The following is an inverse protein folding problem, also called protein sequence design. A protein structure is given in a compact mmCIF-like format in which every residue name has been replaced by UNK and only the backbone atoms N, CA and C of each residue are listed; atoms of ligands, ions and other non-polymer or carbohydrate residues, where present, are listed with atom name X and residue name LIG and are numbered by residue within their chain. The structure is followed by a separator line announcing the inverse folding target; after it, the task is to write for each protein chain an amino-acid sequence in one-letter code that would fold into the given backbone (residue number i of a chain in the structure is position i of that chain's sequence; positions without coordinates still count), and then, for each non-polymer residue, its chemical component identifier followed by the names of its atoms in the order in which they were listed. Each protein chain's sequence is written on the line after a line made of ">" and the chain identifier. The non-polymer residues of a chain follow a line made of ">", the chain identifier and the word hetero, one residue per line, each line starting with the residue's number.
data_IF_287860453856
#
_entry.id   IF_287860453856
#
_cell.length_a   1.000
_cell.length_b   1.000
_cell.length_c   1.000
_cell.angle_alpha   90.00
_cell.angle_beta   90.00
_cell.angle_gamma   90.00
#
_symmetry.space_group_name_H-M   'P 1'
#
loop_
_entity.id
_entity.type
_entity.pdbx_description
1 polymer ?
#
# COMPACT_ATOMS: atom_id res chain seq x y z
N UNK A 1 -20.90 20.40 43.05
CA UNK A 1 -19.39 20.41 43.31
C UNK A 1 -19.21 18.95 43.38
N UNK A 2 -19.05 18.00 42.13
CA UNK A 2 -17.85 17.07 42.27
C UNK A 2 -17.25 16.84 40.75
N UNK A 3 -16.42 17.10 40.68
CA UNK A 3 -15.12 16.85 39.57
C UNK A 3 -15.22 15.43 39.02
N UNK A 4 -15.92 15.39 37.85
CA UNK A 4 -15.58 13.34 37.29
C UNK A 4 -14.47 14.04 36.63
N UNK A 5 -13.46 13.27 36.75
CA UNK A 5 -11.64 13.09 36.32
C UNK A 5 -12.79 11.83 35.35
N UNK A 6 -12.43 11.81 33.92
CA UNK A 6 -12.91 10.76 32.92
C UNK A 6 -11.58 9.97 32.69
N UNK A 7 -11.17 8.64 33.16
CA UNK A 7 -10.20 8.01 33.34
C UNK A 7 -10.49 7.57 31.78
N UNK A 8 -9.43 7.32 30.95
CA UNK A 8 -9.38 7.34 29.51
C UNK A 8 -8.60 5.89 29.82
N UNK A 9 -9.28 4.23 29.74
CA UNK A 9 -8.86 3.20 29.97
C UNK A 9 -8.63 2.91 28.59
N UNK A 10 -7.03 2.84 28.33
CA UNK A 10 -6.81 2.11 27.24
C UNK A 10 -6.65 0.81 27.21
N UNK A 11 -7.82 -0.09 26.88
CA UNK A 11 -7.66 -1.10 26.72
C UNK A 11 -7.08 -1.89 25.53
N UNK A 12 -6.03 -2.36 26.09
CA UNK A 12 -5.08 -3.36 25.44
C UNK A 12 -5.68 -4.74 25.38
N UNK A 13 -6.81 -4.92 24.23
CA UNK A 13 -6.82 -6.15 24.49
C UNK A 13 -5.64 -7.04 23.31
N UNK A 14 -4.68 -7.75 24.08
CA UNK A 14 -3.76 -9.03 23.68
C UNK A 14 -4.80 -10.44 23.83
N UNK A 15 -5.59 -10.67 22.83
CA UNK A 15 -5.85 -11.68 21.93
C UNK A 15 -5.20 -12.59 21.36
N UNK A 16 -4.52 -13.32 21.64
CA UNK A 16 -3.37 -14.66 21.09
C UNK A 16 -4.00 -15.42 20.82
N UNK A 17 -4.53 -15.39 19.64
CA UNK A 17 -5.06 -16.59 19.15
C UNK A 17 -4.25 -17.38 18.50
N UNK A 18 -3.67 -18.46 19.39
CA UNK A 18 -2.66 -19.50 18.56
C UNK A 18 -3.36 -20.35 16.92
N UNK A 19 -2.56 -19.56 16.18
CA UNK A 19 -3.46 -20.27 15.15
C UNK A 19 -2.01 -21.11 14.77
N UNK A 20 -1.74 -22.46 15.01
CA UNK A 20 -1.05 -23.04 14.22
C UNK A 20 -0.61 -23.51 13.16
N UNK A 21 -0.55 -23.01 12.34
CA UNK A 21 0.08 -22.66 10.82
C UNK A 21 1.07 -23.58 10.69
N UNK A 22 1.34 -24.49 10.39
CA UNK A 22 2.66 -25.46 9.88
C UNK A 22 2.74 -24.85 8.31
N UNK A 23 3.68 -23.74 8.61
CA UNK A 23 4.89 -23.59 7.50
C UNK A 23 5.84 -23.48 8.10
N UNK A 24 6.82 -24.51 7.64
CA UNK A 24 8.00 -24.65 8.52
C UNK A 24 8.61 -23.20 8.06
N UNK A 25 9.27 -22.70 9.26
CA UNK A 25 9.53 -21.57 9.59
C UNK A 25 11.28 -22.12 9.45
N UNK A 26 11.62 -22.82 8.18
CA UNK A 26 13.42 -22.11 7.76
C UNK A 26 13.52 -20.92 7.73
N UNK A 27 13.66 -19.68 8.73
CA UNK A 27 14.13 -17.94 9.03
C UNK A 27 15.52 -17.97 8.00
N UNK A 28 15.27 -17.91 6.87
CA UNK A 28 16.50 -17.39 5.82
C UNK A 28 17.31 -16.43 6.68
N UNK A 29 18.08 -16.48 6.92
CA UNK A 29 19.28 -15.63 7.64
C UNK A 29 19.21 -14.34 6.90
N UNK A 30 18.52 -14.23 5.66
CA UNK A 30 18.65 -12.91 5.10
C UNK A 30 17.00 -12.37 4.68
N UNK A 31 15.91 -12.39 5.89
CA UNK A 31 14.46 -12.12 5.89
C UNK A 31 14.35 -11.24 7.22
N UNK A 32 13.55 -10.05 6.65
CA UNK A 32 13.61 -9.04 7.58
C UNK A 32 12.00 -10.11 8.32
N UNK A 33 12.23 -10.13 9.89
CA UNK A 33 10.81 -10.71 10.59
C UNK A 33 9.78 -9.65 10.70
N UNK A 34 9.17 -9.86 10.87
CA UNK A 34 7.60 -8.74 10.99
C UNK A 34 6.96 -9.31 12.32
N UNK A 35 6.27 -8.38 12.79
CA UNK A 35 4.93 -8.66 13.30
C UNK A 35 3.66 -7.85 13.08
N UNK A 36 2.42 -8.51 13.36
CA UNK A 36 1.40 -7.94 12.77
C UNK A 36 1.46 -6.38 14.37
N UNK A 37 0.52 -5.56 14.08
CA UNK A 37 0.22 -4.41 14.80
C UNK A 37 -1.28 -3.82 14.00
N UNK A 38 -2.04 -3.30 14.59
CA UNK A 38 -3.19 -2.83 14.53
C UNK A 38 -3.31 -1.92 14.98
N UNK A 39 -3.88 -0.64 14.67
CA UNK A 39 -3.67 1.06 15.21
C UNK A 39 -5.67 0.98 14.52
N UNK A 40 -6.32 1.19 15.15
CA UNK A 40 -7.88 2.24 14.75
C UNK A 40 -8.02 2.55 15.90
N UNK A 41 -9.14 3.76 15.18
CA UNK A 41 -9.87 4.49 16.34
C UNK A 41 -11.64 5.27 15.40
N UNK A 42 -12.18 5.54 15.72
CA UNK A 42 -13.63 6.06 15.64
C UNK A 42 -13.87 7.03 16.06
N UNK A 43 -13.98 8.30 15.41
CA UNK A 43 -14.72 9.50 15.82
C UNK A 43 -16.38 9.86 15.60
N UNK A 44 -17.12 9.47 16.47
CA UNK A 44 -18.96 9.97 15.78
C UNK A 44 -19.07 11.52 16.34
N UNK A 45 -20.27 11.97 14.98
CA UNK A 45 -20.21 13.18 15.34
C UNK A 45 -20.76 13.89 16.54
N UNK A 46 -20.44 14.93 16.96
CA UNK A 46 -20.32 15.70 18.48
C UNK A 46 -20.75 14.25 19.39
N UNK A 47 -19.71 13.20 19.37
CA UNK A 47 -19.24 12.17 20.23
C UNK A 47 -20.84 11.29 20.73
N UNK A 48 -22.07 11.55 19.63
CA UNK A 48 -23.07 10.65 19.47
C UNK A 48 -22.56 9.70 18.92
N UNK A 49 -23.05 8.44 19.71
CA UNK A 49 -22.67 7.19 18.69
C UNK A 49 -23.90 6.74 18.06
N UNK A 50 -25.05 6.98 17.82
CA UNK A 50 -25.70 6.89 16.91
C UNK A 50 -25.98 8.18 15.78
N UNK A 51 -25.01 8.69 16.02
CA UNK A 51 -24.83 9.60 14.26
C UNK A 51 -23.55 9.27 13.71
N UNK A 52 -23.33 9.45 12.28
CA UNK A 52 -22.13 9.22 11.37
C UNK A 52 -20.61 9.64 12.45
N UNK A 53 -19.81 8.44 11.58
CA UNK A 53 -18.58 8.67 12.13
C UNK A 53 -17.40 8.23 10.97
N UNK A 54 -16.38 8.71 11.15
CA UNK A 54 -14.97 8.53 10.92
C UNK A 54 -14.19 7.37 11.45
N UNK A 55 -13.98 6.02 10.82
CA UNK A 55 -13.45 5.54 11.12
C UNK A 55 -12.27 5.21 9.90
N UNK A 56 -11.14 4.94 11.51
CA UNK A 56 -10.05 4.55 10.68
C UNK A 56 -9.15 3.15 10.92
N UNK A 57 -8.82 2.51 10.28
CA UNK A 57 -8.27 1.40 10.48
C UNK A 57 -6.89 0.93 9.91
N UNK A 58 -5.65 0.59 10.48
CA UNK A 58 -4.03 0.34 10.12
C UNK A 58 -4.43 -0.87 10.74
N UNK A 59 -3.64 -1.82 9.51
CA UNK A 59 -3.25 -3.33 9.62
C UNK A 59 -2.24 -3.67 9.20
N UNK A 60 -0.89 -3.95 9.73
CA UNK A 60 0.27 -3.68 9.32
C UNK A 60 1.09 -5.11 9.84
N UNK A 61 2.09 -5.43 9.14
CA UNK A 61 3.09 -6.25 9.37
C UNK A 61 4.47 -5.12 9.35
N UNK A 62 5.09 -5.41 10.86
CA UNK A 62 6.11 -3.98 11.01
C UNK A 62 7.23 -5.04 10.98
N UNK A 63 8.64 -4.56 10.81
CA UNK A 63 9.48 -4.83 10.69
C UNK A 63 10.45 -4.84 12.16
N UNK A 64 10.82 -6.13 12.98
CA UNK A 64 10.83 -6.22 13.95
C UNK A 64 12.36 -6.80 14.51
N UNK A 65 12.89 -7.02 13.82
CA UNK A 65 14.09 -7.61 13.33
C UNK A 65 14.88 -8.04 12.41
N UNK A 66 16.06 -7.59 12.22
CA UNK A 66 16.48 -8.39 11.32
C UNK A 66 18.55 -8.00 11.50
N UNK A 67 19.61 -9.01 11.01
CA UNK A 67 20.44 -8.87 11.00
C UNK A 67 21.07 -8.80 12.33
N UNK A 68 20.75 -7.10 12.77
CA UNK A 68 21.03 -6.53 13.76
C UNK A 68 20.41 -5.43 14.33
N UNK A 69 20.16 -5.31 15.32
CA UNK A 69 18.96 -4.59 16.39
C UNK A 69 18.53 -3.23 15.95
N UNK A 70 19.84 -2.13 14.97
CA UNK A 70 19.13 -1.28 14.69
C UNK A 70 18.98 -1.28 13.19
N UNK A 71 18.78 -2.06 12.44
CA UNK A 71 18.51 -2.47 10.78
C UNK A 71 17.08 -2.58 10.67
N UNK A 72 16.23 -2.88 11.47
CA UNK A 72 14.52 -2.86 11.29
C UNK A 72 14.00 -1.89 11.86
N UNK A 73 14.87 -0.77 12.54
CA UNK A 73 14.51 0.83 13.54
C UNK A 73 14.98 1.73 11.96
N UNK A 74 15.87 1.05 11.51
CA UNK A 74 16.12 2.36 10.11
C UNK A 74 15.39 1.97 9.04
N UNK A 75 14.92 0.74 8.51
CA UNK A 75 13.87 -0.09 7.39
C UNK A 75 12.61 0.91 7.87
N UNK A 76 12.01 0.33 9.37
CA UNK A 76 10.90 1.42 9.82
C UNK A 76 10.77 2.70 9.14
N UNK A 77 11.72 3.87 9.14
CA UNK A 77 12.13 5.10 9.04
C UNK A 77 11.91 5.30 7.54
N UNK A 78 12.68 4.18 6.82
CA UNK A 78 12.94 4.53 5.27
C UNK A 78 11.11 4.18 4.86
N UNK A 79 10.68 3.04 5.46
CA UNK A 79 9.47 2.94 5.07
C UNK A 79 8.32 4.08 5.20
N UNK A 80 8.08 4.80 6.54
CA UNK A 80 7.13 5.63 7.07
C UNK A 80 6.81 6.71 6.15
N UNK A 81 8.18 7.50 5.48
CA UNK A 81 7.63 8.63 4.09
C UNK A 81 7.03 8.05 3.28
N UNK A 82 7.29 7.15 2.65
CA UNK A 82 7.47 6.33 1.52
C UNK A 82 5.78 5.75 1.41
N UNK A 83 5.56 5.06 2.61
CA UNK A 83 4.22 4.88 3.43
C UNK A 83 3.17 5.73 3.12
N UNK A 84 3.34 6.98 3.72
CA UNK A 84 2.42 8.38 4.63
C UNK A 84 2.86 9.46 4.29
N UNK A 85 3.44 9.53 3.23
CA UNK A 85 4.30 11.14 3.21
C UNK A 85 5.42 11.78 3.80
N UNK A 86 5.77 12.54 3.16
CA UNK A 86 7.47 13.15 3.57
C UNK A 86 7.55 13.81 4.99
N UNK A 87 6.24 14.35 5.49
CA UNK A 87 5.66 14.79 6.79
C UNK A 87 6.15 13.43 8.10
N UNK A 88 6.04 12.51 7.63
CA UNK A 88 6.29 11.08 8.41
C UNK A 88 8.22 10.94 8.73
N UNK A 89 8.50 11.67 7.80
CA UNK A 89 10.26 11.36 7.78
C UNK A 89 10.94 11.44 9.08
N UNK A 90 11.62 10.12 9.57
CA UNK A 90 11.84 9.98 10.99
C UNK A 90 11.19 9.14 11.82
N UNK A 91 10.19 9.30 11.57
CA UNK A 91 9.06 8.61 12.26
C UNK A 91 9.16 6.94 12.52
N UNK A 92 9.22 6.15 13.80
CA UNK A 92 8.64 4.62 13.32
C UNK A 92 7.58 4.10 12.57
N UNK A 93 7.35 3.16 11.72
CA UNK A 93 6.15 3.07 11.13
C UNK A 93 4.98 2.79 12.03
N UNK A 94 5.04 2.55 13.67
CA UNK A 94 4.21 2.65 14.59
C UNK A 94 3.43 4.24 14.74
N UNK A 95 4.91 4.76 14.90
CA UNK A 95 4.88 6.79 15.53
C UNK A 95 3.73 7.15 14.17
N UNK A 96 4.15 7.14 12.52
CA UNK A 96 3.10 7.41 11.38
C UNK A 96 2.22 6.98 11.42
N UNK A 97 1.98 5.80 11.82
CA UNK A 97 0.52 5.11 11.97
C UNK A 97 -0.42 5.80 12.89
N UNK A 98 -0.13 6.32 14.30
CA UNK A 98 -0.53 6.61 15.13
C UNK A 98 -0.97 7.90 14.70
N UNK A 99 -0.02 8.79 14.44
CA UNK A 99 -0.35 10.32 13.64
C UNK A 99 -1.63 10.13 12.34
N UNK A 100 -1.38 9.35 11.48
CA UNK A 100 -2.18 9.34 10.16
C UNK A 100 -3.49 9.05 10.78
N UNK A 101 -4.06 8.00 11.94
CA UNK A 101 -4.91 8.33 12.81
C UNK A 101 -5.70 8.97 13.06
N UNK A 102 -5.10 10.38 13.77
CA UNK A 102 -5.12 11.27 14.45
C UNK A 102 -5.76 12.39 13.28
N UNK A 103 -4.64 12.36 12.27
CA UNK A 103 -5.05 13.54 10.89
C UNK A 103 -6.13 13.19 10.44
N UNK A 104 -6.99 12.04 10.20
CA UNK A 104 -7.95 11.86 9.80
C UNK A 104 -9.14 11.86 10.69
N UNK A 105 -9.29 11.90 11.75
CA UNK A 105 -10.04 12.12 12.72
C UNK A 105 -10.32 13.23 12.96
N UNK A 106 -9.08 14.22 13.41
CA UNK A 106 -9.31 15.70 13.08
C UNK A 106 -10.05 16.51 12.13
N UNK A 107 -9.44 16.21 10.94
CA UNK A 107 -9.62 16.51 9.36
C UNK A 107 -11.33 16.38 9.03
N UNK A 108 -12.38 15.13 10.39
CA UNK A 108 -13.10 15.19 10.59
C UNK A 108 -14.19 15.70 11.22
N UNK A 109 -13.11 15.92 12.50
CA UNK A 109 -13.91 17.09 13.53
C UNK A 109 -13.61 18.23 12.79
N UNK A 110 -12.96 19.08 11.96
CA UNK A 110 -12.73 20.18 11.69
C UNK A 110 -14.10 20.36 10.68
N UNK A 111 -14.56 19.22 9.65
CA UNK A 111 -15.66 19.77 8.70
C UNK A 111 -17.30 19.10 9.63
N UNK A 112 -17.44 19.45 10.79
CA UNK A 112 -18.59 18.76 11.53
C UNK A 112 -19.92 19.35 11.90
N UNK A 113 -19.47 21.08 12.43
CA UNK A 113 -20.39 22.02 12.19
C UNK A 113 -21.14 22.23 10.61
N UNK A 114 -20.51 22.06 9.70
CA UNK A 114 -20.72 21.93 8.26
C UNK A 114 -21.88 20.55 7.82
N UNK A 115 -21.19 19.10 8.79
CA UNK A 115 -21.84 17.95 8.76
C UNK A 115 -23.64 18.21 9.48
N UNK A 116 -23.27 19.03 10.85
CA UNK A 116 -24.48 18.89 11.61
C UNK A 116 -25.77 20.08 10.55
N UNK A 117 -24.92 21.17 10.34
CA UNK A 117 -25.64 21.91 9.03
C UNK A 117 -26.90 21.30 7.92
N UNK A 118 -26.00 20.43 7.37
CA UNK A 118 -26.64 19.64 5.89
C UNK A 118 -27.70 18.26 6.83
N UNK A 119 -27.29 17.59 7.83
CA UNK A 119 -27.72 16.57 8.49
C UNK A 119 -29.17 17.10 8.66
N UNK A 120 -29.01 18.47 9.66
CA UNK A 120 -30.57 19.09 9.80
C UNK A 120 -31.57 19.38 8.83
N UNK A 121 -30.48 19.53 7.17
CA UNK A 121 -31.71 19.71 6.29
C UNK A 121 -32.14 18.72 5.51
N UNK A 122 -30.80 18.14 5.60
CA UNK A 122 -31.04 16.63 4.58
C UNK A 122 -32.56 15.24 5.13
N UNK A 123 -31.59 15.08 6.54
CA UNK A 123 -32.26 13.92 7.65
C UNK A 123 -31.39 12.80 6.85
N UNK A 124 -30.47 12.77 5.79
CA UNK A 124 -29.41 11.29 5.22
C UNK A 124 -28.44 11.91 5.80
N UNK A 125 -27.92 10.68 7.04
CA UNK A 125 -26.53 10.91 7.20
C UNK A 125 -25.86 10.02 6.83
N UNK A 126 -25.82 8.80 5.64
CA UNK A 126 -24.77 8.12 5.04
C UNK A 126 -23.89 9.09 4.73
N UNK A 127 -24.08 10.29 3.83
CA UNK A 127 -23.00 10.67 3.41
C UNK A 127 -22.21 11.20 4.17
N UNK A 128 -22.36 11.38 5.49
CA UNK A 128 -21.47 11.83 6.30
C UNK A 128 -20.52 10.66 6.96
N UNK A 129 -20.52 9.40 6.58
CA UNK A 129 -19.48 8.49 7.36
C UNK A 129 -18.27 8.40 6.53
N UNK A 130 -17.29 8.40 7.26
CA UNK A 130 -15.76 7.96 6.52
C UNK A 130 -15.24 7.09 6.95
N UNK A 131 -14.62 6.10 6.27
CA UNK A 131 -14.20 5.23 6.54
C UNK A 131 -12.54 4.80 5.40
N UNK A 132 -11.67 4.84 6.29
CA UNK A 132 -9.92 4.28 5.94
C UNK A 132 -9.58 3.36 6.46
N UNK A 133 -9.52 2.23 5.63
CA UNK A 133 -8.49 1.32 6.09
C UNK A 133 -7.33 1.09 5.38
N UNK A 134 -6.34 0.65 5.96
CA UNK A 134 -4.96 0.33 5.58
C UNK A 134 -4.44 -0.91 5.73
N UNK A 135 -3.96 -1.45 4.75
CA UNK A 135 -3.13 -3.09 5.25
C UNK A 135 -1.84 -2.65 4.33
N UNK A 136 -0.96 -3.21 5.61
CA UNK A 136 0.53 -2.59 5.07
C UNK A 136 1.46 -3.88 5.05
N UNK A 137 1.75 -4.60 4.29
CA UNK A 137 2.49 -6.12 4.84
C UNK A 137 3.65 -6.44 3.72
N UNK A 138 5.03 -7.07 3.94
CA UNK A 138 5.74 -7.51 3.13
C UNK A 138 4.97 -8.37 1.74
N UNK A 139 5.43 -7.99 0.64
CA UNK A 139 5.15 -9.00 -0.60
C UNK A 139 6.20 -9.67 -1.31
N UNK A 140 7.79 -9.42 -0.97
CA UNK A 140 8.96 -10.30 -1.02
C UNK A 140 10.04 -9.94 0.36
N UNK A 141 10.41 -11.07 0.76
CA UNK A 141 11.29 -10.44 1.61
C UNK A 141 12.38 -11.45 1.60
N UNK A 142 13.38 -11.22 0.65
CA UNK A 142 14.43 -12.56 1.06
C UNK A 142 15.20 -11.96 -0.49
N UNK A 143 16.98 -12.47 -0.09
CA UNK A 143 18.00 -12.46 -1.57
C UNK A 143 18.00 -10.89 -0.79
N UNK A 144 18.22 -10.40 0.40
CA UNK A 144 18.62 -8.91 0.64
C UNK A 144 17.76 -8.29 -0.08
N UNK A 145 16.32 -7.99 -0.63
CA UNK A 145 15.14 -7.33 -1.24
C UNK A 145 13.75 -7.72 0.47
N UNK A 146 13.08 -6.41 0.38
CA UNK A 146 12.04 -6.31 1.04
C UNK A 146 11.14 -5.44 0.38
N UNK A 147 10.07 -5.97 -0.34
CA UNK A 147 9.17 -4.95 -1.15
C UNK A 147 7.92 -5.19 0.06
N UNK A 148 7.53 -3.64 0.51
CA UNK A 148 6.37 -3.56 1.67
C UNK A 148 5.50 -3.01 0.15
N UNK A 149 4.35 -3.68 0.50
CA UNK A 149 2.90 -3.29 -0.29
C UNK A 149 1.95 -2.71 0.59
N UNK A 150 1.29 -1.89 0.06
CA UNK A 150 0.48 -0.55 1.17
C UNK A 150 -0.69 -0.76 -0.05
N UNK A 151 -1.86 -1.38 0.86
CA UNK A 151 -3.13 -0.95 -0.29
C UNK A 151 -3.83 -0.03 1.23
N UNK A 152 -4.57 0.66 0.44
CA UNK A 152 -5.52 1.34 1.08
C UNK A 152 -7.12 1.92 0.48
N UNK A 153 -8.33 1.51 1.34
CA UNK A 153 -9.20 1.87 0.84
C UNK A 153 -9.80 3.34 1.16
N UNK A 154 -10.38 3.99 0.77
CA UNK A 154 -11.28 5.01 1.67
C UNK A 154 -12.77 5.42 0.78
N UNK A 155 -13.40 5.68 1.72
CA UNK A 155 -14.85 6.25 1.73
C UNK A 155 -14.92 7.85 2.53
N UNK A 156 -15.19 8.45 2.26
CA UNK A 156 -15.87 10.12 2.32
C UNK A 156 -17.12 10.13 1.62
N UNK A 157 -17.94 9.88 1.78
CA UNK A 157 -19.11 10.21 0.91
C UNK A 157 -19.30 9.93 -0.69
N UNK A 158 -20.18 9.91 -0.91
CA UNK A 158 -20.73 9.55 -2.52
C UNK A 158 -20.93 8.63 -2.91
N UNK A 159 -20.70 7.83 -4.72
CA UNK A 159 -21.51 6.60 -4.46
C UNK A 159 -20.29 5.70 -4.76
N UNK A 160 -19.28 5.70 -4.22
CA UNK A 160 -18.69 4.48 -3.70
C UNK A 160 -17.10 5.08 -3.35
N UNK A 161 -16.74 4.10 -2.76
CA UNK A 161 -15.04 4.88 -2.29
C UNK A 161 -14.06 4.55 -3.52
N UNK A 162 -12.66 4.84 -3.14
CA UNK A 162 -11.64 4.75 -3.79
C UNK A 162 -10.78 3.60 -3.29
N UNK A 163 -10.13 2.82 -3.72
CA UNK A 163 -8.60 1.93 -3.22
C UNK A 163 -7.56 1.77 -4.07
N UNK A 164 -6.47 1.74 -3.24
CA UNK A 164 -4.89 2.29 -4.39
C UNK A 164 -4.03 0.92 -3.40
N UNK A 165 -3.41 0.36 -4.59
CA UNK A 165 -2.13 -0.46 -3.85
C UNK A 165 -0.80 -0.05 -4.45
N UNK A 166 0.16 0.33 -3.35
CA UNK A 166 1.48 0.71 -4.05
C UNK A 166 2.23 -0.04 -3.03
N UNK A 167 4.07 0.14 -3.98
CA UNK A 167 4.83 -1.05 -3.78
C UNK A 167 5.88 -0.31 -3.67
N UNK A 168 6.84 -0.88 -3.09
CA UNK A 168 8.37 0.17 -1.94
C UNK A 168 9.27 -1.30 -2.05
N UNK A 169 10.12 -0.94 -3.38
CA UNK A 169 11.13 -2.48 -2.98
C UNK A 169 12.81 -1.70 -2.60
N UNK A 170 13.42 -1.92 -1.38
CA UNK A 170 14.37 -1.48 -0.44
C UNK A 170 15.08 -2.60 -0.50
N UNK A 171 16.41 -1.85 -1.40
CA UNK A 171 17.52 -2.97 -1.51
C UNK A 171 18.32 -3.02 0.04
N UNK A 172 17.92 -3.81 0.34
CA UNK A 172 18.58 -4.51 2.51
C UNK A 172 20.20 -3.98 2.67
N UNK A 173 21.15 -4.44 1.19
CA UNK A 173 22.37 -4.17 1.08
C UNK A 173 22.96 -3.06 1.35
N UNK A 174 22.29 -1.60 0.46
CA UNK A 174 22.71 -0.53 0.79
C UNK A 174 21.40 0.39 1.64
N UNK A 175 20.38 0.56 1.77
CA UNK A 175 19.11 0.69 2.39
C UNK A 175 18.69 2.01 1.65
N UNK A 176 18.85 1.23 0.11
CA UNK A 176 18.02 2.48 -0.92
C UNK A 176 16.82 1.78 -1.35
N UNK A 177 15.45 2.57 -1.68
CA UNK A 177 14.45 2.05 -2.45
C UNK A 177 15.42 2.11 -3.64
N UNK A 178 14.86 0.86 -4.83
CA UNK A 178 15.00 0.64 -5.81
C UNK A 178 14.07 1.04 -6.70
N UNK A 179 14.20 2.41 -8.07
CA UNK A 179 13.42 2.74 -8.63
C UNK A 179 13.79 2.10 -10.71
N UNK A 180 12.74 2.45 -11.12
CA UNK A 180 12.89 1.76 -12.69
C UNK A 180 14.32 1.99 -12.67
N UNK A 181 15.26 3.40 -12.58
CA UNK A 181 16.29 3.54 -13.58
C UNK A 181 17.61 2.99 -12.93
N UNK A 182 17.12 2.42 -11.91
CA UNK A 182 18.78 1.31 -10.48
C UNK A 182 18.42 -0.01 -11.67
N UNK A 183 17.38 -0.42 -12.59
CA UNK A 183 16.85 -1.09 -12.97
C UNK A 183 17.48 -1.45 -14.65
N UNK A 184 16.84 -0.36 -15.20
CA UNK A 184 16.26 -0.51 -16.53
C UNK A 184 17.38 0.30 -17.44
N UNK A 185 17.95 0.30 -18.32
CA UNK A 185 18.72 0.97 -19.28
C UNK A 185 17.82 2.17 -19.72
N UNK A 186 18.30 3.57 -20.05
CA UNK A 186 17.65 5.05 -20.06
C UNK A 186 16.87 4.71 -21.42
N UNK A 187 17.32 4.24 -22.92
CA UNK A 187 16.27 3.77 -23.76
C UNK A 187 15.41 2.90 -23.39
N UNK A 188 15.77 2.17 -22.59
CA UNK A 188 14.29 0.96 -22.03
C UNK A 188 12.92 1.24 -22.44
N UNK A 189 12.48 2.23 -22.24
CA UNK A 189 11.21 2.70 -21.94
C UNK A 189 9.74 2.19 -23.14
N UNK A 190 10.21 2.45 -24.32
CA UNK A 190 9.61 2.03 -25.12
C UNK A 190 9.25 0.44 -25.41
N UNK A 191 10.19 -0.57 -25.35
CA UNK A 191 10.38 -1.80 -25.41
C UNK A 191 10.01 -2.17 -24.29
N UNK A 192 9.63 -1.70 -22.89
CA UNK A 192 8.96 -2.17 -21.63
C UNK A 192 7.62 -2.53 -21.76
N UNK A 193 6.97 -1.20 -22.39
CA UNK A 193 5.86 -0.81 -22.62
C UNK A 193 5.35 -1.57 -23.47
N UNK A 194 5.51 -2.18 -25.06
CA UNK A 194 5.67 -3.09 -26.01
C UNK A 194 5.38 -4.58 -25.37
N UNK A 195 6.54 -4.78 -24.53
CA UNK A 195 6.40 -6.36 -23.63
C UNK A 195 5.09 -6.24 -22.66
N UNK A 196 5.19 -5.12 -22.23
CA UNK A 196 3.88 -5.29 -20.96
C UNK A 196 2.37 -5.28 -21.88
N UNK A 197 2.40 -4.27 -22.71
CA UNK A 197 0.94 -4.42 -23.48
C UNK A 197 1.31 -5.78 -24.42
N UNK A 198 1.72 -6.06 -24.52
CA UNK A 198 1.62 -7.98 -25.18
C UNK A 198 1.28 -8.61 -24.12
N UNK A 199 1.99 -8.81 -22.90
CA UNK A 199 1.52 -9.01 -21.72
C UNK A 199 0.42 -9.37 -21.43
N UNK A 200 -0.26 -8.10 -20.92
CA UNK A 200 -1.72 -7.75 -20.93
C UNK A 200 -2.30 -8.27 -22.08
N UNK A 201 -2.10 -8.11 -23.00
CA UNK A 201 -3.20 -8.53 -24.16
C UNK A 201 -3.18 -10.24 -23.94
N UNK A 202 -2.42 -10.76 -23.81
CA UNK A 202 -2.00 -12.49 -23.71
C UNK A 202 -2.51 -12.62 -22.27
N UNK A 203 -2.68 -11.87 -21.51
CA UNK A 203 -3.39 -12.44 -19.89
C UNK A 203 -5.32 -12.39 -20.29
N UNK A 204 -5.51 -10.94 -21.27
CA UNK A 204 -6.99 -11.06 -21.63
C UNK A 204 -7.60 -11.70 -22.08
N UNK A 205 -6.42 -12.99 -23.42
CA UNK A 205 -6.91 -13.68 -24.80
C UNK A 205 -7.29 -12.72 -25.49
N UNK A 206 -6.37 -11.49 -25.67
CA UNK A 206 -7.25 -10.83 -26.85
C UNK A 206 -6.10 -10.39 -28.06
N UNK A 207 -6.71 -10.42 -29.30
CA UNK A 207 -5.76 -10.50 -30.34
C UNK A 207 -5.12 -8.77 -30.84
N UNK A 208 -5.76 -7.74 -30.20
CA UNK A 208 -5.58 -6.70 -30.67
C UNK A 208 -5.56 -5.78 -30.33
N UNK A 209 -4.97 -4.60 -29.78
CA UNK A 209 -5.04 -3.44 -29.09
C UNK A 209 -6.55 -3.20 -28.72
N UNK A 210 -7.42 -2.43 -29.47
CA UNK A 210 -8.45 -2.21 -29.58
C UNK A 210 -9.42 -3.12 -29.26
N UNK A 211 -9.15 -4.54 -28.88
CA UNK A 211 -9.46 -5.04 -27.92
C UNK A 211 -9.53 -5.17 -26.68
N UNK A 212 -8.83 -4.20 -26.00
CA UNK A 212 -8.61 -3.92 -24.91
C UNK A 212 -9.83 -2.31 -24.39
N UNK A 213 -10.07 -1.56 -25.23
CA UNK A 213 -11.27 -0.34 -25.08
C UNK A 213 -12.25 -1.55 -25.13
N UNK A 214 -12.38 -2.02 -25.85
CA UNK A 214 -13.87 -3.12 -25.22
C UNK A 214 -14.27 -3.73 -23.81
N UNK A 215 -12.88 -3.39 -23.18
CA UNK A 215 -12.87 -4.41 -22.07
C UNK A 215 -12.59 -3.03 -20.81
N UNK A 216 -12.58 -2.30 -21.11
CA UNK A 216 -12.67 -0.41 -20.41
C UNK A 216 -11.31 0.11 -19.83
N UNK A 217 -10.15 -0.39 -20.72
CA UNK A 217 -8.56 0.10 -20.74
C UNK A 217 -8.98 1.33 -21.91
N UNK A 218 -8.47 1.65 -21.34
CA UNK A 218 -7.90 3.41 -21.67
C UNK A 218 -7.18 3.06 -23.05
N UNK A 219 -6.25 4.43 -23.36
CA UNK A 219 -5.69 4.18 -24.26
C UNK A 219 -4.19 3.15 -23.90
N UNK A 220 -3.82 2.46 -25.26
CA UNK A 220 -2.53 1.70 -24.93
C UNK A 220 -1.34 2.42 -24.82
N UNK A 221 -0.92 3.29 -24.95
CA UNK A 221 -0.30 4.70 -24.63
C UNK A 221 0.75 4.58 -23.20
N UNK A 222 -0.87 4.39 -22.82
CA UNK A 222 -1.01 4.48 -20.62
C UNK A 222 -0.59 3.11 -20.39
N UNK A 223 0.07 2.02 -21.21
CA UNK A 223 0.60 0.95 -20.65
C UNK A 223 1.79 0.83 -20.75
N UNK A 224 2.54 1.83 -19.57
CA UNK A 224 4.14 1.41 -19.52
C UNK A 224 4.46 1.23 -18.38
N UNK A 225 6.07 0.87 -18.29
CA UNK A 225 6.29 0.35 -16.93
C UNK A 225 6.61 1.61 -15.78
N UNK A 226 5.88 1.55 -14.45
CA UNK A 226 5.56 2.79 -13.78
C UNK A 226 6.64 2.73 -12.44
N UNK A 227 6.78 3.35 -11.35
CA UNK A 227 7.55 3.05 -10.36
C UNK A 227 6.65 2.27 -9.15
N UNK A 228 4.97 1.65 -9.39
CA UNK A 228 4.02 0.76 -8.51
C UNK A 228 4.53 -0.96 -9.21
N UNK A 229 5.69 -0.99 -9.09
CA UNK A 229 6.21 -2.51 -9.30
C UNK A 229 6.09 -3.33 -7.83
N UNK A 230 6.25 -4.31 -7.20
CA UNK A 230 7.45 -5.55 -6.50
C UNK A 230 7.82 -6.45 -7.47
N UNK A 231 9.22 -7.10 -6.99
CA UNK A 231 9.81 -8.16 -7.18
C UNK A 231 9.35 -9.34 -6.79
N UNK A 232 9.33 -10.74 -7.99
CA UNK A 232 8.79 -12.10 -7.81
C UNK A 232 10.13 -13.09 -7.85
N UNK A 233 9.86 -14.25 -7.53
CA UNK A 233 11.04 -15.04 -7.73
C UNK A 233 11.92 -15.16 -9.11
N UNK A 234 10.50 -14.71 -10.22
CA UNK A 234 11.00 -15.04 -11.67
C UNK A 234 11.33 -13.70 -12.20
N UNK A 235 10.47 -12.47 -11.25
CA UNK A 235 10.36 -11.42 -12.38
C UNK A 235 9.98 -10.18 -12.38
N UNK A 236 9.48 -9.16 -12.63
CA UNK A 236 8.68 -7.99 -12.04
C UNK A 236 7.45 -7.79 -12.27
N UNK A 237 6.43 -7.83 -11.49
CA UNK A 237 5.28 -7.16 -11.54
C UNK A 237 4.50 -5.98 -11.42
N UNK A 238 4.09 -5.22 -12.35
CA UNK A 238 3.48 -4.50 -12.07
C UNK A 238 2.29 -3.67 -11.84
N UNK A 239 1.82 -2.80 -11.24
CA UNK A 239 0.64 -2.88 -10.60
C UNK A 239 -0.16 -1.09 -11.27
N UNK A 240 -1.30 -1.31 -11.72
CA UNK A 240 -2.23 -0.30 -12.33
C UNK A 240 -3.33 -0.37 -11.01
N UNK A 241 -3.65 1.51 -10.48
CA UNK A 241 -4.31 1.12 -9.84
C UNK A 241 -6.21 1.55 -10.35
N UNK A 242 -7.05 1.65 -10.16
CA UNK A 242 -8.54 1.72 -10.97
C UNK A 242 -8.16 3.91 -11.28
N UNK A 243 -8.49 3.54 -12.72
CA UNK A 243 -8.23 4.73 -13.55
C UNK A 243 -7.13 5.31 -13.92
N UNK A 244 -5.73 4.56 -14.06
CA UNK A 244 -4.42 4.58 -13.93
C UNK A 244 -4.15 4.51 -15.80
N UNK A 245 -4.70 2.74 -16.30
CA UNK A 245 -5.18 2.64 -17.95
C UNK A 245 -6.33 1.56 -17.65
N UNK A 246 -7.38 1.57 -16.64
CA UNK A 246 -8.82 1.69 -16.94
C UNK A 246 -9.47 1.84 -16.06
N UNK A 247 -11.05 1.79 -16.46
CA UNK A 247 -11.86 2.22 -15.75
C UNK A 247 -11.81 1.18 -14.34
N UNK A 248 -12.64 2.18 -13.08
CA UNK A 248 -12.92 1.84 -12.01
C UNK A 248 -13.42 0.52 -12.31
N UNK A 249 -14.76 0.18 -12.76
CA UNK A 249 -15.46 -1.11 -12.94
C UNK A 249 -14.28 -2.55 -13.26
N UNK A 250 -12.88 -1.78 -13.96
CA UNK A 250 -12.05 -2.76 -14.25
C UNK A 250 -11.13 -3.66 -13.54
N UNK A 251 -11.05 -2.35 -12.22
CA UNK A 251 -10.24 -3.27 -10.94
C UNK A 251 -8.98 -2.75 -11.13
N UNK A 252 -8.09 -3.13 -10.40
CA UNK A 252 -6.56 -3.24 -10.37
C UNK A 252 -6.43 -4.03 -11.59
N UNK A 253 -5.27 -3.81 -12.05
CA UNK A 253 -4.24 -5.17 -13.16
C UNK A 253 -3.27 -4.85 -13.03
N UNK A 254 -2.55 -6.16 -13.00
CA UNK A 254 -1.69 -6.64 -12.42
C UNK A 254 -0.78 -7.30 -13.65
N UNK A 255 0.20 -6.84 -14.11
CA UNK A 255 1.56 -7.49 -15.05
C UNK A 255 2.61 -8.20 -14.48
N UNK A 256 3.22 -9.29 -14.99
CA UNK A 256 4.35 -9.55 -14.18
C UNK A 256 4.74 -10.22 -15.46
N UNK A 257 6.06 -9.81 -15.87
CA UNK A 257 6.86 -9.76 -16.45
C UNK A 257 8.30 -10.62 -15.74
N UNK A 258 8.66 -11.75 -16.52
CA UNK A 258 9.99 -12.62 -16.22
C UNK A 258 10.73 -12.18 -16.63
N UNK A 259 12.23 -11.97 -15.75
CA UNK A 259 13.33 -11.39 -15.87
C UNK A 259 14.17 -12.10 -17.21
N UNK A 260 13.86 -13.36 -17.90
CA UNK A 260 14.57 -13.76 -19.38
C UNK A 260 13.68 -12.55 -20.23
N UNK A 261 12.45 -12.36 -20.49
CA UNK A 261 11.70 -11.46 -21.24
C UNK A 261 12.56 -9.99 -21.28
N UNK A 262 13.19 -9.22 -19.87
CA UNK A 262 13.40 -7.95 -19.68
C UNK A 262 15.20 -8.10 -19.75
N UNK A 263 15.73 -9.38 -19.70
CA UNK A 263 17.22 -9.68 -19.46
C UNK A 263 18.21 -8.05 -20.06
N UNK A 264 18.00 -8.26 -21.14
CA UNK A 264 19.01 -7.32 -22.00
C UNK A 264 18.45 -5.63 -22.08
N UNK A 265 17.22 -5.73 -21.29
CA UNK A 265 16.94 -4.07 -20.71
C UNK A 265 17.43 -3.64 -19.55
N UNK A 266 18.03 -4.82 -18.50
CA UNK A 266 18.20 -4.58 -17.08
C UNK A 266 19.87 -3.78 -16.96
N UNK A 267 20.27 -3.20 -16.91
CA UNK A 267 21.87 -2.41 -16.44
C UNK A 267 22.49 -3.27 -16.20
N UNK A 268 23.51 -3.62 -16.13
CA UNK A 268 25.06 -4.77 -16.00
C UNK A 268 24.71 -4.72 -14.60
N UNK A 269 24.99 -3.79 -13.82
CA UNK A 269 25.07 -3.61 -12.19
C UNK A 269 23.88 -3.42 -11.84
N UNK A 270 22.66 -3.60 -11.69
CA UNK A 270 21.24 -3.66 -11.36
C UNK A 270 21.46 -4.52 -9.91
N UNK A 271 20.60 -3.88 -9.22
CA UNK A 271 20.51 -4.78 -7.62
C UNK A 271 20.09 -6.12 -8.56
N UNK A 272 19.17 -5.70 -9.14
CA UNK A 272 17.63 -7.03 -9.20
C UNK A 272 18.93 -8.27 -10.14
N UNK A 273 19.69 -8.03 -10.61
CA UNK A 273 20.98 -8.76 -11.05
C UNK A 273 20.93 -10.35 -10.03
N UNK A 274 20.76 -10.12 -8.60
CA UNK A 274 21.18 -10.91 -7.33
C UNK A 274 19.70 -12.04 -7.65
N UNK A 275 18.96 -11.70 -8.60
CA UNK A 275 17.79 -12.58 -8.76
C UNK A 275 17.83 -13.44 -10.30
N UNK A 276 18.47 -12.72 -11.11
CA UNK A 276 18.75 -13.45 -12.38
C UNK A 276 19.64 -14.60 -12.23
N UNK A 277 19.28 -16.03 -12.38
CA UNK A 277 19.99 -17.21 -12.56
C UNK A 277 20.41 -17.15 -13.83
#
# INVERSE_FOLDING_TARGET
>A
KVSLLSIIALISCLYSCNFKNNHSNETNADSVVVEKLVIADTYHLSGDTAKPACKVVLTMEIPVKYKQDSDYLHLQKILSPLTFGDEYTGDSLKQAAQKVVESHLNAYKEIEPEFEKELAKSGEAYSFEWDFDYTLSPVYNRNDFFCYGVSSSEYTGGAHGMYSNRYYTIDLSNWKRIGLDDIFQPDSSDALSSILLNRLMKQLNVSSPDSLLELGYFDTEDIMATENFYLTDTGICWVYNPYEIACYATGQTSIEIPFKEIDSYILPDSPVRRLIK
#
